data_IF_844668665029
#
_entry.id   IF_844668665029
#
_cell.length_a   1.000
_cell.length_b   1.000
_cell.length_c   1.000
_cell.angle_alpha   90.00
_cell.angle_beta   90.00
_cell.angle_gamma   90.00
#
_symmetry.space_group_name_H-M   'P 1'
#
loop_
_entity.id
_entity.type
_entity.pdbx_description
1 polymer ?
#
# COMPACT_ATOMS: atom_id res chain seq x y z
N UNK A 1 35.72 21.66 -6.74
CA UNK A 1 34.69 22.42 -7.18
C UNK A 1 33.24 21.14 -7.93
N UNK A 2 32.92 20.94 -6.57
CA UNK A 2 31.93 19.48 -5.74
C UNK A 2 31.21 20.60 -5.96
N UNK A 3 29.99 20.12 -7.00
CA UNK A 3 28.72 20.53 -7.41
C UNK A 3 27.55 19.62 -5.99
N UNK A 4 27.10 20.09 -5.21
CA UNK A 4 26.08 19.07 -4.38
C UNK A 4 24.81 19.01 -4.89
N UNK A 5 25.03 17.96 -5.17
CA UNK A 5 23.66 17.28 -5.86
C UNK A 5 22.58 17.41 -4.68
N UNK A 6 21.53 18.28 -4.45
CA UNK A 6 20.88 18.33 -3.44
C UNK A 6 19.53 17.35 -3.89
N UNK A 7 19.43 16.13 -3.90
CA UNK A 7 18.42 15.67 -4.08
C UNK A 7 17.33 16.38 -3.21
N UNK A 8 16.13 16.90 -3.29
CA UNK A 8 14.41 17.37 -2.95
C UNK A 8 14.10 15.89 -3.10
N UNK A 9 14.52 15.34 -1.99
CA UNK A 9 12.75 13.94 -2.01
C UNK A 9 11.97 14.50 -1.44
N UNK A 10 10.97 15.49 -1.32
CA UNK A 10 9.73 15.86 -1.14
C UNK A 10 8.76 15.32 -2.01
N UNK A 11 8.33 14.13 -1.60
CA UNK A 11 6.97 13.80 -2.60
C UNK A 11 7.08 12.01 -2.06
N UNK A 12 7.17 11.53 -1.30
CA UNK A 12 6.17 11.05 -0.97
C UNK A 12 5.05 10.79 0.41
N UNK A 13 4.04 12.46 -0.35
CA UNK A 13 3.01 12.75 0.29
C UNK A 13 2.01 12.26 -0.82
N UNK A 14 0.86 11.20 -0.60
CA UNK A 14 -0.26 10.77 -0.85
C UNK A 14 -0.61 11.43 -1.71
N UNK A 15 -0.55 11.25 -3.14
CA UNK A 15 -1.12 11.55 -4.09
C UNK A 15 -2.45 11.49 -4.60
N UNK A 16 -3.45 11.59 -3.57
CA UNK A 16 -4.26 11.86 -4.09
C UNK A 16 -4.46 13.05 -4.94
N UNK A 17 -3.91 13.32 -5.96
CA UNK A 17 -4.30 14.43 -7.29
C UNK A 17 -5.41 14.33 -7.89
N UNK A 18 -6.27 15.69 -6.90
CA UNK A 18 -7.69 16.34 -7.87
C UNK A 18 -6.78 16.54 -9.09
N UNK A 19 -7.35 15.64 -10.48
CA UNK A 19 -7.21 16.17 -11.71
C UNK A 19 -8.24 16.92 -12.11
N UNK A 20 -8.13 18.28 -12.31
CA UNK A 20 -9.18 18.96 -13.71
C UNK A 20 -9.00 18.33 -15.02
N UNK A 21 -10.25 18.16 -15.16
CA UNK A 21 -10.79 17.31 -15.89
C UNK A 21 -10.50 17.69 -17.41
N UNK A 22 -10.03 17.00 -18.50
CA UNK A 22 -10.24 16.99 -20.03
C UNK A 22 -11.03 15.70 -20.32
N UNK A 23 -12.02 15.81 -20.05
CA UNK A 23 -12.94 14.60 -20.77
C UNK A 23 -12.99 14.16 -21.83
N UNK A 24 -12.16 13.00 -22.70
CA UNK A 24 -12.40 12.58 -23.62
C UNK A 24 -13.74 11.13 -23.11
N UNK A 25 -14.64 10.92 -24.23
CA UNK A 25 -15.47 9.85 -23.80
C UNK A 25 -14.88 8.65 -24.29
N UNK A 26 -14.52 7.89 -23.46
CA UNK A 26 -14.32 6.32 -24.25
C UNK A 26 -15.40 5.79 -24.12
N UNK A 27 -15.76 4.98 -25.23
CA UNK A 27 -16.60 3.66 -24.96
C UNK A 27 -16.32 3.03 -24.22
N UNK A 28 -17.88 2.05 -23.45
CA UNK A 28 -17.66 1.42 -22.64
C UNK A 28 -16.55 0.17 -23.19
N UNK A 29 -16.14 -0.64 -22.72
CA UNK A 29 -14.63 -1.02 -22.87
C UNK A 29 -15.15 -2.80 -22.82
N UNK A 30 -15.01 -3.47 -24.10
CA UNK A 30 -14.98 -5.06 -24.31
C UNK A 30 -14.70 -5.62 -22.92
N UNK A 31 -13.45 -4.98 -22.88
CA UNK A 31 -12.52 -6.00 -21.89
C UNK A 31 -12.91 -6.19 -20.33
N UNK A 32 -13.85 -5.28 -20.01
CA UNK A 32 -14.88 -6.20 -18.97
C UNK A 32 -15.21 -6.96 -18.96
N UNK A 33 -15.14 -8.40 -19.63
CA UNK A 33 -15.65 -9.05 -20.08
C UNK A 33 -14.74 -10.37 -19.64
N UNK A 34 -13.15 -10.09 -19.68
CA UNK A 34 -12.54 -10.40 -19.38
C UNK A 34 -12.23 -10.85 -17.90
N UNK A 35 -11.44 -11.98 -17.44
CA UNK A 35 -10.63 -12.02 -15.93
C UNK A 35 -10.45 -10.65 -15.71
N UNK A 36 -10.23 -10.06 -14.76
CA UNK A 36 -9.38 -9.20 -14.13
C UNK A 36 -8.05 -9.06 -14.52
N UNK A 37 -7.45 -10.63 -14.56
CA UNK A 37 -5.55 -11.36 -14.49
C UNK A 37 -5.25 -10.74 -15.90
N UNK A 38 -6.64 -11.00 -16.97
CA UNK A 38 -6.50 -10.37 -18.42
C UNK A 38 -6.17 -9.39 -18.78
N UNK A 39 -6.57 -8.52 -17.94
CA UNK A 39 -6.86 -6.95 -18.39
C UNK A 39 -5.45 -5.55 -18.10
N UNK A 40 -4.59 -6.61 -19.00
CA UNK A 40 -3.34 -5.89 -19.27
C UNK A 40 -2.98 -5.07 -20.08
N UNK A 41 -2.55 -3.51 -19.65
CA UNK A 41 -3.01 -2.59 -20.81
C UNK A 41 -1.78 -1.64 -20.37
N UNK A 42 -1.78 -0.63 -21.08
CA UNK A 42 -0.38 0.04 -20.98
C UNK A 42 -1.08 1.42 -19.90
N UNK A 43 -0.59 1.77 -18.92
CA UNK A 43 -0.88 2.36 -17.79
C UNK A 43 -1.34 3.45 -18.82
N UNK A 44 -2.44 4.29 -17.82
CA UNK A 44 -3.05 5.47 -18.53
C UNK A 44 -2.08 6.62 -18.62
N UNK A 45 -2.10 7.80 -19.22
CA UNK A 45 -0.91 8.77 -19.57
C UNK A 45 -1.05 9.57 -18.70
N UNK A 46 -2.14 10.25 -17.72
CA UNK A 46 -1.95 10.64 -16.47
C UNK A 46 -0.63 9.88 -15.56
N UNK A 47 -0.94 8.68 -15.59
CA UNK A 47 0.20 8.27 -14.89
C UNK A 47 1.51 7.96 -15.41
N UNK A 48 2.03 8.41 -16.48
CA UNK A 48 3.11 8.23 -17.11
C UNK A 48 3.57 9.59 -16.56
N UNK A 49 2.78 11.33 -17.24
CA UNK A 49 2.90 12.81 -16.97
C UNK A 49 3.28 12.72 -15.21
N UNK A 50 1.92 12.47 -14.52
CA UNK A 50 2.86 12.47 -13.09
C UNK A 50 4.32 11.67 -12.64
N UNK A 51 5.04 10.96 -13.25
CA UNK A 51 5.74 10.12 -12.88
C UNK A 51 7.09 10.82 -14.03
N UNK A 52 7.22 11.35 -14.87
CA UNK A 52 7.53 12.48 -15.30
C UNK A 52 7.36 13.77 -14.77
N UNK A 53 7.10 14.38 -14.27
CA UNK A 53 6.61 15.58 -13.47
C UNK A 53 7.84 15.63 -12.43
N UNK A 54 7.66 14.32 -12.08
CA UNK A 54 8.19 14.06 -10.86
C UNK A 54 9.74 13.48 -11.26
N UNK A 55 10.10 14.00 -12.57
CA UNK A 55 11.94 13.86 -12.74
C UNK A 55 12.04 12.28 -13.64
N UNK A 56 10.95 11.11 -13.22
CA UNK A 56 11.00 10.09 -14.09
C UNK A 56 11.10 9.93 -15.00
N UNK A 57 11.69 8.56 -15.25
CA UNK A 57 11.42 8.20 -17.36
C UNK A 57 10.73 6.63 -17.39
N UNK A 58 9.52 6.95 -16.45
CA UNK A 58 8.88 5.81 -16.69
C UNK A 58 8.69 5.09 -18.42
N UNK A 59 8.71 3.57 -18.25
CA UNK A 59 8.40 3.22 -19.65
C UNK A 59 7.63 2.00 -19.17
N UNK A 60 6.72 1.55 -20.42
CA UNK A 60 5.81 0.22 -20.38
C UNK A 60 5.87 -1.00 -20.03
N UNK A 61 6.13 -1.82 -19.53
CA UNK A 61 6.84 -3.13 -19.47
C UNK A 61 5.60 -4.11 -19.87
N UNK A 62 6.11 -4.91 -21.19
CA UNK A 62 5.78 -5.92 -21.47
C UNK A 62 5.63 -7.37 -20.51
N UNK A 63 4.92 -7.75 -20.03
CA UNK A 63 4.66 -9.16 -19.43
C UNK A 63 5.32 -10.49 -20.38
N UNK A 64 6.52 -10.80 -19.74
CA UNK A 64 6.66 -12.49 -20.39
C UNK A 64 5.66 -13.27 -20.10
N UNK A 65 5.54 -14.98 -20.36
CA UNK A 65 4.70 -15.72 -19.93
C UNK A 65 4.82 -15.88 -18.53
N UNK A 66 6.09 -16.02 -17.72
CA UNK A 66 6.52 -16.66 -17.05
C UNK A 66 5.91 -15.25 -16.01
N UNK A 67 6.14 -13.84 -16.24
CA UNK A 67 5.39 -12.93 -15.60
C UNK A 67 3.96 -13.04 -15.38
N UNK A 68 3.25 -13.47 -16.41
CA UNK A 68 1.85 -13.19 -16.60
C UNK A 68 1.11 -13.89 -15.49
N UNK A 69 1.75 -15.79 -15.70
CA UNK A 69 1.71 -16.81 -14.83
C UNK A 69 1.36 -15.77 -13.46
N UNK A 70 2.49 -15.46 -12.70
CA UNK A 70 2.59 -14.52 -11.17
C UNK A 70 1.52 -13.87 -11.48
N UNK A 71 1.21 -12.83 -11.97
CA UNK A 71 -0.04 -12.11 -12.06
C UNK A 71 -1.40 -12.72 -11.88
N UNK A 72 -1.31 -13.99 -12.96
CA UNK A 72 -2.80 -14.57 -12.58
C UNK A 72 -2.40 -15.72 -11.21
N UNK A 73 -1.93 -15.40 -10.77
CA UNK A 73 -1.57 -16.74 -9.42
C UNK A 73 -2.07 -15.32 -8.12
N UNK A 74 -1.42 -14.42 -8.01
CA UNK A 74 -1.93 -13.47 -7.93
C UNK A 74 -3.49 -13.09 -7.52
N UNK A 75 -3.46 -12.97 -8.48
CA UNK A 75 -5.37 -12.78 -9.05
C UNK A 75 -5.99 -14.20 -7.61
N UNK A 76 -5.78 -15.02 -7.92
CA UNK A 76 -6.16 -16.09 -7.71
C UNK A 76 -6.37 -16.13 -6.01
N UNK A 77 -5.50 -15.27 -5.70
CA UNK A 77 -5.03 -15.68 -4.00
C UNK A 77 -6.08 -14.43 -3.47
N UNK A 78 -6.91 -13.52 -4.18
CA UNK A 78 -7.74 -12.44 -3.61
C UNK A 78 -9.16 -12.86 -3.05
N UNK A 79 -9.32 -12.66 -1.86
CA UNK A 79 -10.77 -12.12 -1.42
C UNK A 79 -12.13 -12.61 -2.31
N UNK A 80 -12.86 -13.23 -1.57
CA UNK A 80 -14.32 -13.28 -2.22
C UNK A 80 -14.56 -12.18 -2.74
N UNK A 81 -14.47 -10.82 -1.81
CA UNK A 81 -14.99 -9.66 -1.77
C UNK A 81 -14.16 -8.53 -2.84
N UNK A 82 -12.57 -9.40 -2.84
CA UNK A 82 -11.95 -8.24 -3.78
C UNK A 82 -12.20 -8.62 -5.38
N UNK A 83 -12.43 -10.19 -5.69
CA UNK A 83 -12.78 -10.36 -6.81
C UNK A 83 -13.44 -10.21 -7.35
N UNK A 84 -15.05 -9.84 -6.76
CA UNK A 84 -16.13 -9.29 -6.69
C UNK A 84 -16.25 -7.97 -7.87
N UNK A 85 -15.62 -7.29 -6.79
CA UNK A 85 -15.45 -5.86 -6.62
C UNK A 85 -14.61 -5.38 -7.83
N UNK A 86 -13.13 -6.40 -8.17
CA UNK A 86 -12.28 -6.12 -9.46
C UNK A 86 -12.83 -6.08 -10.85
N UNK A 87 -14.19 -7.42 -10.59
CA UNK A 87 -14.60 -7.52 -11.34
C UNK A 87 -15.39 -6.59 -12.20
N UNK A 88 -16.26 -5.80 -11.55
CA UNK A 88 -17.12 -4.85 -11.95
C UNK A 88 -15.90 -3.25 -12.10
N UNK A 89 -15.18 -3.32 -11.28
CA UNK A 89 -14.50 -1.53 -11.09
C UNK A 89 -12.92 -1.30 -11.64
N UNK A 90 -12.23 -3.00 -11.66
CA UNK A 90 -10.76 -2.53 -12.42
C UNK A 90 -10.84 -2.31 -13.86
N UNK A 91 -11.12 -1.46 -14.83
CA UNK A 91 -11.04 -1.33 -15.73
C UNK A 91 -9.43 -2.12 -16.66
N UNK A 92 -8.19 -2.30 -15.52
CA UNK A 92 -7.15 -2.55 -16.62
C UNK A 92 -5.85 -2.80 -15.08
N UNK A 93 -4.88 -3.17 -15.79
CA UNK A 93 -3.77 -3.30 -15.01
C UNK A 93 -2.67 -3.19 -15.62
N UNK A 94 -1.62 -2.46 -15.34
CA UNK A 94 -0.41 -1.93 -16.31
C UNK A 94 1.15 -2.38 -15.44
N UNK A 95 2.55 -2.69 -16.00
CA UNK A 95 3.37 -2.58 -15.48
C UNK A 95 4.63 -1.64 -15.75
N UNK A 96 5.33 -1.22 -15.23
CA UNK A 96 5.91 -0.05 -15.65
C UNK A 96 7.38 -0.11 -14.70
N UNK A 97 8.31 -0.01 -15.80
CA UNK A 97 10.20 0.53 -15.69
C UNK A 97 10.06 1.87 -15.05
N UNK A 98 11.20 1.77 -13.97
CA UNK A 98 11.53 3.38 -13.66
C UNK A 98 10.65 4.13 -12.99
N UNK A 99 9.53 3.39 -12.09
CA UNK A 99 8.43 3.86 -11.55
C UNK A 99 9.02 3.62 -10.62
N UNK A 100 8.59 5.05 -9.60
CA UNK A 100 9.67 5.46 -8.42
C UNK A 100 8.59 5.07 -6.94
N UNK A 101 7.26 4.30 -7.24
CA UNK A 101 6.29 3.71 -5.81
C UNK A 101 6.06 2.77 -6.62
N UNK A 102 5.60 1.47 -5.62
CA UNK A 102 5.55 -0.18 -5.50
C UNK A 102 4.48 -0.28 -6.22
N UNK A 103 2.99 0.76 -6.81
CA UNK A 103 1.84 0.03 -7.07
C UNK A 103 1.38 1.44 -7.42
N UNK A 104 0.14 2.07 -7.34
CA UNK A 104 -0.75 2.91 -7.84
C UNK A 104 -1.80 2.81 -8.40
N UNK A 105 -2.87 2.79 -7.59
CA UNK A 105 -4.27 2.84 -7.59
C UNK A 105 -5.05 4.11 -7.89
N UNK A 106 -5.23 4.45 -9.52
CA UNK A 106 -5.65 5.75 -10.14
C UNK A 106 -7.37 5.38 -10.69
N UNK A 107 -7.99 6.07 -10.34
CA UNK A 107 -9.31 6.82 -10.98
C UNK A 107 -9.04 6.60 -12.17
N UNK A 108 -10.13 5.77 -13.51
CA UNK A 108 -10.21 6.24 -14.70
C UNK A 108 -11.54 7.74 -14.45
N UNK A 109 -11.45 8.07 -15.25
CA UNK A 109 -12.67 8.92 -15.48
C UNK A 109 -13.78 8.60 -16.34
N UNK A 110 -14.41 7.90 -15.64
CA UNK A 110 -15.66 7.42 -16.92
C UNK A 110 -16.46 8.51 -17.08
N UNK A 111 -17.44 9.15 -17.81
CA UNK A 111 -18.59 9.86 -18.23
C UNK A 111 -19.97 8.87 -17.58
N UNK A 112 -19.63 7.71 -16.87
CA UNK A 112 -20.79 7.24 -16.86
C UNK A 112 -21.12 7.46 -14.59
N UNK A 113 -21.44 6.55 -14.58
CA UNK A 113 -21.66 6.41 -13.23
C UNK A 113 -21.26 5.69 -12.31
N UNK A 114 -20.23 4.58 -13.16
CA UNK A 114 -19.76 3.49 -12.31
C UNK A 114 -17.89 3.78 -12.13
N UNK A 115 -17.66 4.11 -10.85
CA UNK A 115 -16.18 4.46 -10.29
C UNK A 115 -15.32 2.90 -11.42
N UNK A 116 -14.60 3.38 -12.33
CA UNK A 116 -13.74 2.47 -13.03
C UNK A 116 -12.04 2.83 -12.16
N UNK A 117 -10.88 2.08 -12.02
CA UNK A 117 -9.59 1.77 -11.60
C UNK A 117 -8.59 1.08 -12.89
N UNK A 118 -7.52 1.84 -12.64
CA UNK A 118 -6.49 1.01 -13.24
C UNK A 118 -5.65 1.20 -11.64
N UNK A 119 -4.96 -0.38 -11.76
CA UNK A 119 -3.64 -0.49 -10.80
C UNK A 119 -2.17 -0.70 -11.82
N UNK A 120 -1.32 0.09 -11.21
CA UNK A 120 -0.13 0.28 -11.99
C UNK A 120 0.97 -0.10 -11.22
N UNK A 121 1.81 -1.33 -11.43
CA UNK A 121 2.56 -1.88 -10.99
C UNK A 121 3.86 -1.37 -10.86
N UNK A 122 5.07 -1.38 -10.48
CA UNK A 122 6.44 -1.42 -10.56
C UNK A 122 6.65 -2.98 -11.15
N UNK A 123 7.35 -3.21 -12.31
CA UNK A 123 7.54 -4.35 -12.96
C UNK A 123 8.74 -5.15 -12.20
N UNK A 124 9.72 -4.74 -11.44
CA UNK A 124 10.47 -5.29 -11.06
C UNK A 124 10.13 -6.11 -9.64
N UNK A 125 8.78 -5.59 -9.04
CA UNK A 125 8.06 -6.09 -8.17
C UNK A 125 7.80 -7.77 -8.41
N UNK A 126 7.90 -8.01 -9.64
CA UNK A 126 8.15 -9.28 -9.80
C UNK A 126 9.24 -10.75 -9.92
N UNK A 127 10.10 -9.73 -9.62
CA UNK A 127 11.38 -10.47 -9.67
C UNK A 127 11.28 -10.76 -7.99
N UNK A 128 10.81 -10.11 -7.17
CA UNK A 128 10.83 -10.11 -5.49
C UNK A 128 10.00 -11.31 -4.74
N UNK A 129 10.14 -11.49 -3.71
CA UNK A 129 8.96 -12.09 -2.93
C UNK A 129 8.87 -10.91 -2.15
N UNK A 130 7.85 -11.91 -0.48
CA UNK A 130 7.17 -10.81 -0.43
C UNK A 130 8.41 -10.51 0.63
N UNK A 131 8.74 -11.15 1.46
CA UNK A 131 10.39 -10.76 2.71
C UNK A 131 11.21 -9.97 1.82
N UNK A 132 11.26 -10.21 0.77
CA UNK A 132 12.40 -9.21 0.07
C UNK A 132 12.18 -7.63 0.13
N UNK A 133 10.70 -7.76 -0.67
CA UNK A 133 10.01 -6.27 -1.18
C UNK A 133 9.33 -5.51 0.33
N UNK A 134 9.09 -6.33 1.35
CA UNK A 134 8.38 -5.67 2.18
C UNK A 134 9.41 -5.36 3.43
N UNK A 135 11.24 -5.70 3.57
CA UNK A 135 11.98 -5.63 4.16
C UNK A 135 12.79 -4.32 3.24
N UNK A 136 12.45 -4.27 2.15
CA UNK A 136 13.46 -3.29 1.12
C UNK A 136 12.00 -2.08 2.03
N UNK A 137 10.54 -2.00 1.38
CA UNK A 137 9.91 -1.32 1.64
C UNK A 137 9.82 -0.13 3.07
N UNK A 138 10.25 -1.42 4.84
CA UNK A 138 10.01 -1.38 5.56
C UNK A 138 11.54 -0.11 5.95
N UNK A 139 12.93 -0.66 5.42
CA UNK A 139 13.98 0.28 5.52
C UNK A 139 14.38 1.54 4.88
N UNK A 140 12.77 1.90 3.93
CA UNK A 140 12.83 3.25 3.43
C UNK A 140 12.74 4.29 4.68
N UNK A 141 11.82 3.69 6.10
CA UNK A 141 11.55 4.26 7.31
C UNK A 141 12.94 5.18 7.84
N UNK A 142 14.12 4.20 7.69
CA UNK A 142 15.44 4.76 7.86
C UNK A 142 16.40 4.75 7.36
N UNK A 143 17.10 5.90 8.24
CA UNK A 143 18.97 5.88 7.93
C UNK A 143 20.13 5.34 8.52
N UNK A 144 20.83 4.91 7.82
CA UNK A 144 21.94 3.99 8.23
C UNK A 144 22.06 5.22 9.43
N UNK A 145 22.57 4.45 10.67
CA UNK A 145 23.52 5.04 11.72
C UNK A 145 24.90 4.82 11.52
N UNK A 146 25.51 6.03 12.14
CA UNK A 146 27.10 5.94 12.42
C UNK A 146 27.64 4.02 13.01
N UNK A 147 26.82 3.46 13.65
CA UNK A 147 26.81 2.43 13.79
C UNK A 147 25.76 1.19 13.59
N UNK A 148 26.65 0.56 12.08
CA UNK A 148 26.15 -0.25 11.30
C UNK A 148 25.64 -1.09 12.04
N UNK A 149 25.45 -2.03 13.29
CA UNK A 149 25.07 -3.00 13.80
C UNK A 149 23.80 -3.14 13.64
N UNK A 150 22.64 -2.46 13.66
CA UNK A 150 21.19 -2.51 13.76
C UNK A 150 20.69 -3.29 11.97
N UNK A 151 19.70 -3.75 12.09
CA UNK A 151 19.48 -4.32 10.76
C UNK A 151 17.91 -4.53 11.55
N UNK A 152 16.65 -3.84 10.03
CA UNK A 152 15.24 -4.11 10.06
C UNK A 152 15.40 -4.76 8.80
N UNK A 153 14.45 -6.07 9.21
CA UNK A 153 14.02 -7.36 8.35
C UNK A 153 12.23 -7.95 8.31
N UNK A 154 11.63 -8.14 7.12
CA UNK A 154 10.98 -8.65 7.29
C UNK A 154 10.48 -9.72 6.82
N UNK A 155 9.82 -10.87 7.88
CA UNK A 155 9.53 -12.04 7.40
C UNK A 155 7.99 -12.15 6.98
N UNK A 156 8.22 -11.89 5.73
CA UNK A 156 6.89 -12.27 4.95
C UNK A 156 6.63 -13.39 4.01
N UNK A 157 7.53 -14.41 4.43
CA UNK A 157 7.55 -15.76 3.62
C UNK A 157 8.00 -15.41 2.28
N UNK A 158 7.72 -16.50 1.56
CA UNK A 158 8.79 -16.90 -0.29
C UNK A 158 7.58 -16.72 -1.07
N UNK A 159 6.26 -16.46 -0.84
CA UNK A 159 5.05 -16.09 -2.24
C UNK A 159 5.54 -14.69 -3.00
N UNK A 160 5.14 -14.46 -3.90
CA UNK A 160 5.65 -13.44 -5.32
C UNK A 160 4.90 -12.32 -4.40
N UNK A 161 5.74 -11.26 -4.54
CA UNK A 161 5.74 -9.72 -3.64
C UNK A 161 4.28 -9.54 -4.44
N UNK A 162 4.28 -9.28 -5.56
CA UNK A 162 2.69 -8.66 -6.30
C UNK A 162 1.54 -9.39 -5.49
N UNK A 163 1.66 -10.21 -5.31
CA UNK A 163 0.18 -10.47 -4.13
C UNK A 163 0.21 -9.82 -2.99
N UNK A 164 1.18 -9.57 -2.56
CA UNK A 164 0.51 -8.90 -1.25
C UNK A 164 0.16 -7.37 -1.51
N UNK A 165 0.94 -6.99 -2.46
CA UNK A 165 0.69 -5.34 -3.04
C UNK A 165 -0.49 -5.48 -3.92
N UNK A 166 -1.31 -6.88 -4.72
CA UNK A 166 -2.53 -6.31 -5.28
C UNK A 166 -3.33 -6.74 -4.24
N UNK A 167 -3.33 -7.37 -3.12
CA UNK A 167 -4.15 -7.32 -2.21
C UNK A 167 -4.24 -6.27 -1.43
N UNK A 168 -3.42 -5.33 -1.33
CA UNK A 168 -3.13 -4.05 -0.62
C UNK A 168 -4.16 -2.66 -1.48
N UNK A 169 -3.43 -2.77 -2.96
CA UNK A 169 -4.26 -2.13 -4.32
C UNK A 169 -5.89 -2.78 -4.54
N UNK A 170 -5.77 -3.76 -4.35
CA UNK A 170 -7.59 -4.11 -4.12
C UNK A 170 -8.38 -3.49 -3.78
N UNK A 171 -7.78 -3.59 -2.14
CA UNK A 171 -8.43 -3.20 -1.24
C UNK A 171 -8.78 -1.92 -1.25
N UNK A 172 -7.76 -0.70 -1.77
CA UNK A 172 -8.27 0.80 -1.80
C UNK A 172 -9.44 0.76 -2.91
N UNK A 173 -8.97 -0.45 -4.23
CA UNK A 173 -10.74 -0.20 -5.34
C UNK A 173 -12.32 -0.72 -4.33
N UNK A 174 -12.03 -1.74 -3.44
CA UNK A 174 -13.50 -1.89 -2.57
C UNK A 174 -13.75 -1.00 -1.62
N UNK A 175 -12.59 -0.25 -0.77
CA UNK A 175 -12.75 1.03 0.28
C UNK A 175 -13.75 1.59 -0.71
N UNK A 176 -12.84 2.59 -1.51
CA UNK A 176 -14.21 3.60 -2.43
C UNK A 176 -15.42 3.36 -3.43
N UNK A 177 -15.18 2.03 -3.35
CA UNK A 177 -16.35 1.25 -3.97
C UNK A 177 -17.75 1.18 -2.67
N UNK A 178 -17.15 0.41 -1.45
CA UNK A 178 -18.24 0.05 -0.02
C UNK A 178 -18.15 0.97 0.78
N UNK A 179 -17.20 2.51 0.90
CA UNK A 179 -17.28 3.05 2.21
C UNK A 179 -17.09 2.67 3.31
N UNK A 180 -15.84 1.77 3.55
CA UNK A 180 -15.26 1.46 4.55
C UNK A 180 -14.47 2.10 5.20
N UNK A 181 -14.42 3.41 4.88
CA UNK A 181 -13.29 4.30 5.53
C UNK A 181 -14.09 5.77 4.78
N UNK A 182 -14.47 6.82 5.27
CA UNK A 182 -14.91 7.91 4.42
C UNK A 182 -13.72 8.23 3.64
N UNK A 183 -14.40 9.18 2.46
CA UNK A 183 -14.17 9.65 1.56
C UNK A 183 -14.35 11.10 1.36
N UNK A 184 -13.47 12.43 2.01
CA UNK A 184 -13.64 13.33 2.52
C UNK A 184 -13.68 14.18 1.06
N UNK A 185 -13.58 15.43 0.71
CA UNK A 185 -12.76 16.28 -0.34
C UNK A 185 -11.02 16.49 -0.13
N UNK A 186 -11.24 16.84 0.95
CA UNK A 186 -10.23 17.19 1.75
C UNK A 186 -9.75 17.03 2.76
N UNK A 187 -8.41 16.50 2.75
CA UNK A 187 -8.08 15.20 4.02
C UNK A 187 -7.88 16.16 5.15
N UNK A 188 -8.43 17.06 5.84
CA UNK A 188 -8.64 17.50 7.26
C UNK A 188 -9.94 17.85 7.36
N UNK A 189 -10.72 17.21 6.20
CA UNK A 189 -12.43 17.07 6.85
C UNK A 189 -12.78 16.68 7.86
N UNK A 190 -13.48 17.09 8.80
CA UNK A 190 -14.18 16.09 9.62
C UNK A 190 -15.20 15.88 9.32
N UNK A 191 -15.00 14.58 8.91
CA UNK A 191 -16.79 13.83 8.50
C UNK A 191 -17.22 12.62 10.09
N UNK A 192 -18.37 12.13 9.49
CA UNK A 192 -18.84 10.89 10.40
C UNK A 192 -17.86 9.72 10.64
N UNK A 193 -17.60 9.03 11.46
CA UNK A 193 -16.48 7.70 11.27
C UNK A 193 -17.68 6.82 10.54
N UNK A 194 -16.70 6.23 10.36
CA UNK A 194 -16.88 4.48 9.56
C UNK A 194 -16.94 3.38 11.06
N UNK A 195 -17.84 2.51 10.77
CA UNK A 195 -17.36 1.50 12.47
C UNK A 195 -15.93 1.22 12.05
N UNK A 196 -15.11 1.45 10.94
CA UNK A 196 -13.91 1.05 10.67
C UNK A 196 -12.92 1.98 11.57
N UNK A 197 -13.21 3.17 10.91
CA UNK A 197 -12.56 4.63 11.72
C UNK A 197 -12.17 5.33 12.90
N UNK A 198 -13.81 4.90 13.14
CA UNK A 198 -14.59 5.10 14.80
C UNK A 198 -13.23 4.66 15.91
N UNK A 199 -13.01 5.90 16.73
CA UNK A 199 -11.98 5.53 17.99
C UNK A 199 -10.65 5.22 17.84
N UNK A 200 -10.39 5.41 16.34
CA UNK A 200 -8.61 5.33 15.62
C UNK A 200 -8.34 6.62 15.15
N UNK A 201 -9.31 7.05 14.34
CA UNK A 201 -9.23 7.63 13.11
C UNK A 201 -9.87 9.39 13.91
N UNK A 202 -9.23 10.51 13.71
CA UNK A 202 -9.83 11.95 13.81
C UNK A 202 -9.92 12.52 12.49
N UNK A 203 -9.32 12.65 11.36
CA UNK A 203 -9.28 12.96 10.03
C UNK A 203 -8.44 11.96 9.46
N UNK A 204 -8.55 12.47 7.52
CA UNK A 204 -8.37 10.74 6.75
C UNK A 204 -6.85 10.46 7.45
N UNK A 205 -5.73 11.52 7.55
CA UNK A 205 -4.46 11.29 7.73
C UNK A 205 -4.01 11.59 9.03
N UNK A 206 -4.79 11.56 10.22
CA UNK A 206 -4.63 11.52 11.77
C UNK A 206 -5.46 11.04 12.57
N UNK A 207 -4.63 10.31 13.57
CA UNK A 207 -5.37 9.50 14.58
C UNK A 207 -5.78 9.79 15.85
N UNK A 208 -6.83 9.21 16.43
CA UNK A 208 -7.40 9.72 17.81
C UNK A 208 -5.82 10.26 18.88
N UNK A 209 -6.01 11.40 19.77
CA UNK A 209 -4.75 11.72 20.31
C UNK A 209 -4.18 10.28 21.18
N UNK A 210 -5.26 9.22 21.56
CA UNK A 210 -4.78 8.16 22.07
C UNK A 210 -3.39 7.76 21.60
N UNK A 211 -3.91 7.54 19.68
CA UNK A 211 -2.62 6.59 19.15
C UNK A 211 -1.32 7.81 18.67
N UNK A 212 -1.36 8.91 19.34
CA UNK A 212 -0.23 9.72 18.66
C UNK A 212 0.85 9.59 19.48
N UNK A 213 2.41 8.95 19.47
CA UNK A 213 3.54 9.03 19.78
C UNK A 213 4.09 9.95 18.79
N UNK A 214 5.22 11.03 19.75
CA UNK A 214 6.15 12.01 19.39
C UNK A 214 7.16 10.83 18.53
N UNK A 215 7.77 9.88 18.43
CA UNK A 215 8.43 9.23 17.79
C UNK A 215 8.14 8.71 16.13
N UNK A 216 6.39 8.25 16.55
CA UNK A 216 6.38 7.75 15.24
C UNK A 216 5.44 8.06 14.51
N UNK A 217 5.21 10.05 15.29
CA UNK A 217 5.12 10.79 14.24
C UNK A 217 6.19 11.70 13.99
N UNK A 218 7.30 11.05 13.68
CA UNK A 218 8.70 11.40 12.80
C UNK A 218 8.88 10.60 12.08
N UNK A 219 8.20 9.39 12.31
CA UNK A 219 8.31 8.51 11.05
C UNK A 219 8.27 8.60 9.37
N UNK A 220 8.91 7.96 8.52
CA UNK A 220 8.70 8.41 6.75
C UNK A 220 7.34 8.71 6.47
N UNK A 221 6.72 7.73 7.13
CA UNK A 221 5.34 7.86 6.60
C UNK A 221 4.35 8.50 7.35
N UNK A 222 4.97 9.37 8.04
CA UNK A 222 3.84 10.68 9.15
C UNK A 222 4.43 11.85 8.74
N UNK A 223 5.52 12.20 8.66
CA UNK A 223 6.80 13.17 8.72
C UNK A 223 7.34 13.63 7.15
N UNK A 224 7.25 12.25 6.37
CA UNK A 224 8.03 12.29 5.24
C UNK A 224 9.33 11.70 5.12
N UNK A 225 10.16 11.86 5.99
CA UNK A 225 11.33 11.63 6.75
C UNK A 225 11.81 10.74 6.96
N UNK A 226 12.95 9.86 6.96
CA UNK A 226 12.96 8.72 7.78
C UNK A 226 14.17 9.20 9.34
N UNK A 227 13.91 7.94 10.10
CA UNK A 227 14.75 8.42 11.39
C UNK A 227 16.03 7.57 11.19
N UNK A 228 16.89 7.62 12.18
CA UNK A 228 17.83 6.38 12.53
C UNK A 228 17.59 5.19 12.78
N UNK A 229 18.52 4.18 11.78
CA UNK A 229 17.96 3.08 12.46
C UNK A 229 18.15 2.58 13.50
N UNK A 230 19.30 3.72 14.14
CA UNK A 230 19.35 2.84 15.44
C UNK A 230 18.22 2.74 16.63
N UNK A 231 17.38 3.99 16.03
CA UNK A 231 15.35 4.00 17.21
C UNK A 231 14.73 2.85 16.75
N UNK A 232 15.12 1.65 15.38
CA UNK A 232 13.97 0.78 14.82
C UNK A 232 13.12 -0.05 16.14
N UNK A 233 14.13 -0.18 17.06
CA UNK A 233 13.55 -1.08 18.21
C UNK A 233 12.81 -0.08 19.24
N UNK A 234 12.75 1.03 19.53
CA UNK A 234 11.83 1.81 20.65
C UNK A 234 10.32 2.21 19.33
N UNK A 235 10.85 2.56 17.88
CA UNK A 235 9.66 2.73 16.83
C UNK A 235 8.73 1.79 16.94
N UNK A 236 9.12 0.09 16.89
CA UNK A 236 8.64 -0.90 16.61
C UNK A 236 7.78 -1.86 17.88
N UNK A 237 8.30 -0.84 18.95
CA UNK A 237 7.84 -1.07 21.02
C UNK A 237 6.99 -0.07 20.64
N UNK A 238 7.33 1.20 19.92
CA UNK A 238 5.72 2.09 20.30
C UNK A 238 4.38 1.86 19.53
N UNK A 239 4.66 1.13 17.99
CA UNK A 239 4.17 0.93 17.22
C UNK A 239 3.32 0.10 17.43
N UNK A 240 3.35 -1.11 18.35
CA UNK A 240 2.80 -2.28 18.99
C UNK A 240 1.92 -1.99 20.36
N UNK A 241 2.21 -0.85 20.76
CA UNK A 241 1.00 0.20 21.23
C UNK A 241 -0.34 0.64 20.76
N UNK A 242 -0.64 0.32 19.55
CA UNK A 242 -1.52 0.93 18.83
C UNK A 242 -1.89 -0.33 17.82
N UNK A 243 -3.31 0.37 17.02
CA UNK A 243 -4.07 -0.54 16.58
C UNK A 243 -3.25 -0.83 15.37
N UNK A 244 -2.18 -0.07 14.70
CA UNK A 244 -1.71 -0.44 13.31
C UNK A 244 -1.11 -1.59 12.88
N UNK A 245 -0.99 -2.02 12.11
CA UNK A 245 -0.66 -3.31 11.93
C UNK A 245 1.07 -3.28 11.33
N UNK A 246 1.55 -1.51 10.85
CA UNK A 246 2.47 -1.27 10.51
C UNK A 246 2.77 -0.13 10.31
N UNK A 247 4.00 0.73 10.09
CA UNK A 247 4.12 2.06 9.59
C UNK A 247 3.16 2.63 9.02
N UNK A 248 2.96 2.05 7.65
CA UNK A 248 2.42 2.59 6.58
C UNK A 248 0.73 2.68 6.68
N UNK A 249 0.14 1.58 7.73
CA UNK A 249 -1.01 1.90 7.87
C UNK A 249 -1.38 2.71 8.66
N UNK A 250 -0.45 3.79 9.32
CA UNK A 250 -0.38 4.87 10.13
C UNK A 250 -0.48 6.23 8.83
N UNK A 251 -0.25 6.41 7.86
CA UNK A 251 -0.04 6.96 6.95
C UNK A 251 -1.61 7.75 6.38
N UNK A 252 -2.54 7.16 6.49
CA UNK A 252 -3.87 7.39 6.34
C UNK A 252 -4.84 5.86 6.65
N UNK A 253 -6.12 6.32 6.89
CA UNK A 253 -7.33 5.18 6.85
C UNK A 253 -7.35 4.39 6.48
N UNK A 254 -6.90 5.12 4.75
CA UNK A 254 -6.91 3.86 3.39
C UNK A 254 -5.50 3.27 3.52
N UNK A 255 -5.13 3.45 3.91
CA UNK A 255 -3.87 2.38 4.23
C UNK A 255 -4.07 1.80 5.20
N UNK A 256 -5.04 2.10 6.17
CA UNK A 256 -4.46 1.18 7.64
C UNK A 256 -5.49 -0.16 7.06
N UNK A 257 -6.94 0.07 6.37
CA UNK A 257 -7.49 -1.33 5.65
C UNK A 257 -7.00 -1.44 4.92
N UNK A 258 -5.94 -1.38 4.36
CA UNK A 258 -5.40 -1.66 3.00
C UNK A 258 -3.80 -2.94 4.07
N UNK A 259 -3.47 -2.11 4.35
CA UNK A 259 -2.61 -2.95 5.30
C UNK A 259 -3.10 -4.17 6.07
N UNK A 260 -3.98 -3.75 7.13
CA UNK A 260 -4.91 -4.44 8.11
C UNK A 260 -5.36 -5.81 7.00
N UNK A 261 -6.28 -5.73 5.98
CA UNK A 261 -6.67 -6.44 5.33
C UNK A 261 -5.90 -7.54 4.74
N UNK A 262 -4.86 -7.02 4.02
CA UNK A 262 -3.85 -7.70 3.67
C UNK A 262 -2.97 -8.11 4.33
N UNK A 263 -2.01 -7.82 5.29
CA UNK A 263 -1.41 -8.99 6.66
C UNK A 263 -2.53 -10.03 6.93
N UNK A 264 -3.69 -9.23 7.39
CA UNK A 264 -4.65 -10.89 7.86
C UNK A 264 -4.77 -11.63 7.34
N UNK A 265 -5.53 -11.43 5.83
CA UNK A 265 -5.60 -12.43 4.60
C UNK A 265 -4.04 -13.33 4.36
N UNK A 266 -3.00 -12.83 4.81
CA UNK A 266 -1.66 -13.49 4.60
C UNK A 266 -1.08 -14.76 5.36
N UNK A 267 -1.66 -13.75 6.52
CA UNK A 267 -1.67 -14.57 7.96
C UNK A 267 -2.92 -15.57 8.45
N UNK A 268 -3.78 -15.44 8.27
CA UNK A 268 -4.98 -16.02 9.06
C UNK A 268 -5.20 -17.23 7.96
N UNK A 269 -5.58 -16.43 6.56
CA UNK A 269 -5.73 -17.59 5.22
C UNK A 269 -5.14 -18.19 4.60
N UNK A 270 -4.02 -17.94 4.71
CA UNK A 270 -2.50 -18.25 3.50
C UNK A 270 -1.78 -19.12 4.76
N UNK A 271 -2.04 -18.74 5.69
CA UNK A 271 -0.79 -19.15 6.49
C UNK A 271 0.66 -18.83 6.58
N UNK A 272 0.71 -17.66 6.08
CA UNK A 272 2.20 -17.19 5.48
C UNK A 272 2.66 -16.53 7.01
N UNK A 273 3.47 -16.29 7.51
CA UNK A 273 4.53 -15.41 8.52
C UNK A 273 4.10 -13.91 8.02
N UNK A 274 4.00 -12.77 8.92
CA UNK A 274 4.20 -11.66 8.82
C UNK A 274 4.27 -10.95 10.41
N UNK A 275 6.02 -10.62 10.22
CA UNK A 275 6.33 -10.37 11.60
C UNK A 275 7.91 -8.96 10.59
N UNK A 276 8.11 -8.11 11.73
CA UNK A 276 9.15 -7.33 11.49
C UNK A 276 10.41 -7.72 12.62
N UNK A 277 11.85 -7.65 12.01
CA UNK A 277 12.82 -8.16 13.40
C UNK A 277 13.71 -7.07 13.27
N UNK A 278 13.79 -6.58 14.47
CA UNK A 278 15.27 -5.45 15.12
C UNK A 278 16.51 -6.46 15.67
N UNK A 279 17.08 -6.36 14.52
CA UNK A 279 18.75 -7.16 15.53
C UNK A 279 19.48 -5.85 15.71
N UNK A 280 20.53 -6.27 16.77
CA UNK A 280 21.39 -5.28 16.54
C UNK A 280 22.93 -6.59 17.08
N UNK A 281 23.69 -6.52 16.51
CA UNK A 281 24.79 -7.03 16.24
C UNK A 281 24.92 -8.67 15.82
N UNK A 282 23.50 -8.45 14.98
CA UNK A 282 23.37 -9.91 14.51
C UNK A 282 22.15 -10.61 15.52
N UNK A 283 21.86 -9.77 16.73
CA UNK A 283 20.86 -10.66 18.07
C UNK A 283 19.75 -10.00 18.35
N UNK A 284 18.82 -10.46 17.78
CA UNK A 284 17.10 -9.98 17.72
C UNK A 284 17.05 -9.50 19.21
N UNK A 285 16.57 -8.41 18.65
CA UNK A 285 15.93 -6.83 19.93
C UNK A 285 14.72 -6.69 20.18
N UNK A 286 14.19 -6.51 18.99
CA UNK A 286 12.58 -6.20 18.81
C UNK A 286 11.95 -7.30 18.01
N UNK A 287 10.66 -7.81 18.12
CA UNK A 287 9.89 -8.34 17.05
C UNK A 287 8.47 -8.15 17.01
N UNK A 288 7.86 -7.16 16.25
CA UNK A 288 6.80 -6.77 15.98
C UNK A 288 6.01 -7.46 15.38
N UNK A 289 4.79 -8.35 15.74
CA UNK A 289 3.96 -9.41 15.17
C UNK A 289 2.82 -8.59 15.49
N UNK A 290 2.38 -8.03 14.41
CA UNK A 290 0.91 -7.25 14.20
C UNK A 290 -0.22 -8.18 14.64
N UNK A 291 -0.44 -9.26 14.03
CA UNK A 291 -1.72 -10.06 14.04
C UNK A 291 -1.58 -11.19 15.34
N UNK A 292 -0.66 -10.94 16.48
CA UNK A 292 -0.47 -10.97 18.00
C UNK A 292 -0.53 -9.78 18.61
N UNK A 293 -0.57 -8.48 18.11
CA UNK A 293 -1.19 -7.34 18.81
C UNK A 293 -2.00 -7.25 19.41
N UNK A 294 -2.89 -7.15 20.50
CA UNK A 294 -4.36 -7.32 21.14
C UNK A 294 -5.05 -5.83 20.18
N UNK A 295 -4.51 -4.68 20.35
CA UNK A 295 -5.21 -3.59 19.68
C UNK A 295 -5.54 -3.92 17.93
N UNK A 296 -4.74 -4.72 17.64
CA UNK A 296 -4.78 -5.17 15.92
C UNK A 296 -6.38 -6.36 16.15
N UNK A 297 -6.07 -7.03 16.71
CA UNK A 297 -6.96 -7.81 16.83
C UNK A 297 -8.52 -7.24 16.87
N UNK A 298 -8.59 -6.51 17.63
CA UNK A 298 -10.11 -5.83 18.13
C UNK A 298 -10.80 -5.55 17.13
N UNK A 299 -9.88 -5.45 15.63
CA UNK A 299 -10.36 -4.38 14.58
C UNK A 299 -10.52 -5.64 13.28
N UNK A 300 -10.07 -6.73 13.69
CA UNK A 300 -10.32 -8.13 12.79
C UNK A 300 -11.60 -8.78 12.23
N UNK A 301 -12.77 -8.18 13.24
CA UNK A 301 -14.02 -8.50 12.67
C UNK A 301 -14.48 -7.63 11.83
N UNK A 302 -13.90 -6.21 11.93
CA UNK A 302 -14.57 -5.36 10.62
C UNK A 302 -14.05 -5.73 9.22
N UNK A 303 -12.92 -6.93 9.15
CA UNK A 303 -12.55 -7.41 7.25
C UNK A 303 -13.84 -8.81 7.52
N UNK A 304 -14.84 -8.75 8.13
CA UNK A 304 -15.72 -9.95 7.96
C UNK A 304 -16.27 -9.87 6.34
N UNK A 305 -16.36 -8.85 5.79
CA UNK A 305 -17.21 -8.51 4.71
C UNK A 305 -16.40 -9.14 3.27
N UNK A 306 -15.19 -8.95 3.84
CA UNK A 306 -13.86 -9.68 2.52
C UNK A 306 -14.24 -10.89 2.49
N UNK A 307 -14.82 -11.66 3.43
CA UNK A 307 -15.07 -13.11 3.28
C UNK A 307 -16.03 -13.47 2.87
N UNK A 308 -17.31 -12.57 2.89
CA UNK A 308 -18.49 -13.09 2.43
C UNK A 308 -18.70 -13.41 0.98
N UNK A 309 -19.87 -14.34 0.45
CA UNK A 309 -20.14 -14.83 -0.53
C UNK A 309 -20.58 -13.72 -1.55
#
# INVERSE_FOLDING_TARGET
MTRDMRFNLAMVALAMLFFSTVTFAQKPNSYLKNDPSQRVQIAPESVFESFREAGMKPVNHKLTPAEKEKVNNAFAHLTPLHQRILKQHLESISFMDNMPNTALTSPIDTSGAAKMFNITFRASLLDENISQWATWKENTCFTPAADSSYKVRVEGGSLDAIIYVLLHEATHIVDVVTGITPHPKEAYDVVEPTPFTQDIWRVMNKPTDTYIDSLLEKTRFRSGKPVSISLAADVYTKLSKTPFPSLYAMAAWSEDIAELATIYHLTAKMKQPFYIVVTKNNVEVTRFEPMKNALVKQRLDKLSSFYKP
#
